data_IF_141597602836
#
_entry.id   IF_141597602836
#
_cell.length_a   1.000
_cell.length_b   1.000
_cell.length_c   1.000
_cell.angle_alpha   90.00
_cell.angle_beta   90.00
_cell.angle_gamma   90.00
#
_symmetry.space_group_name_H-M   'P 1'
#
loop_
_entity.id
_entity.type
_entity.pdbx_description
1 polymer ?
#
# COMPACT_ATOMS: atom_id res chain seq x y z
N UNK A 1 72.58 -7.38 15.63
CA UNK A 1 71.30 -6.80 16.86
C UNK A 1 70.53 -5.86 16.50
N UNK A 2 69.76 -6.03 15.64
CA UNK A 2 68.29 -6.92 15.72
C UNK A 2 67.37 -5.80 16.80
N UNK A 3 67.49 -4.41 17.09
CA UNK A 3 66.60 -3.47 17.83
C UNK A 3 66.21 -2.28 17.13
N UNK A 4 66.29 -2.03 16.11
CA UNK A 4 66.08 -0.53 15.22
C UNK A 4 64.61 -1.17 14.36
N UNK A 5 64.42 -1.96 13.81
CA UNK A 5 63.15 -2.64 13.02
C UNK A 5 62.50 -2.67 13.87
N UNK A 6 62.51 -3.01 15.24
CA UNK A 6 61.39 -3.23 16.10
C UNK A 6 60.33 -1.59 16.23
N UNK A 7 61.22 -1.05 16.78
CA UNK A 7 60.16 0.48 17.08
C UNK A 7 60.07 0.87 15.72
N UNK A 8 60.53 0.74 14.33
CA UNK A 8 59.88 1.29 13.17
C UNK A 8 58.24 0.36 12.95
N UNK A 9 58.64 -0.93 13.35
CA UNK A 9 57.23 -1.94 12.97
C UNK A 9 56.18 -1.01 13.84
N UNK A 10 56.74 -0.71 15.16
CA UNK A 10 55.66 -0.63 16.15
C UNK A 10 54.86 0.33 15.99
N UNK A 11 55.49 1.79 15.35
CA UNK A 11 54.99 3.03 15.20
C UNK A 11 53.84 3.43 13.65
N UNK A 12 54.48 1.98 13.14
CA UNK A 12 53.66 1.96 11.89
C UNK A 12 52.52 1.15 11.73
N UNK A 13 52.63 0.01 12.74
CA UNK A 13 51.16 -0.34 12.98
C UNK A 13 50.21 -0.06 13.90
N UNK A 14 50.32 0.57 14.76
CA UNK A 14 49.97 1.71 15.61
C UNK A 14 48.94 3.14 14.55
N UNK A 15 49.89 3.50 13.68
CA UNK A 15 49.33 4.32 12.89
C UNK A 15 47.90 3.69 11.58
N UNK A 16 47.88 2.83 11.41
CA UNK A 16 46.64 1.31 10.57
C UNK A 16 45.46 1.52 11.64
N UNK A 17 45.67 1.20 13.00
CA UNK A 17 44.72 1.32 13.60
C UNK A 17 43.64 2.21 14.31
N UNK A 18 44.46 3.45 13.95
CA UNK A 18 43.37 4.99 14.23
C UNK A 18 43.05 5.63 13.00
N UNK A 19 42.79 4.60 11.51
CA UNK A 19 42.11 5.08 10.38
C UNK A 19 40.65 4.89 11.15
N UNK A 20 39.68 5.79 11.63
CA UNK A 20 38.20 5.53 11.82
C UNK A 20 38.09 5.04 10.24
N UNK A 21 37.17 3.88 10.47
CA UNK A 21 37.20 3.07 9.13
C UNK A 21 35.87 4.41 8.89
N UNK A 22 36.00 5.15 8.38
CA UNK A 22 35.25 6.00 7.66
C UNK A 22 34.08 5.06 6.99
N UNK A 23 32.85 4.60 7.34
CA UNK A 23 32.47 4.30 6.86
C UNK A 23 32.00 5.13 5.69
N UNK A 24 31.92 4.92 4.21
CA UNK A 24 31.07 5.36 3.88
C UNK A 24 29.90 4.86 3.79
N UNK A 25 29.01 5.92 5.11
CA UNK A 25 27.54 5.76 4.96
C UNK A 25 27.08 6.01 3.67
N UNK A 26 26.85 4.85 2.61
CA UNK A 26 26.11 5.14 1.62
C UNK A 26 24.58 5.12 2.29
N UNK A 27 24.73 6.91 2.17
CA UNK A 27 23.40 7.34 2.18
C UNK A 27 22.80 7.80 1.27
N UNK A 28 22.40 6.02 0.29
CA UNK A 28 21.55 5.45 -0.19
C UNK A 28 20.31 5.76 0.76
N UNK A 29 18.93 6.26 -0.11
CA UNK A 29 17.86 6.87 1.41
C UNK A 29 17.20 5.43 1.86
N UNK A 30 17.97 5.23 3.14
CA UNK A 30 17.55 4.12 3.92
C UNK A 30 16.12 5.00 4.50
N UNK A 31 15.05 4.35 3.71
CA UNK A 31 13.85 5.04 4.40
C UNK A 31 12.73 5.50 3.38
N UNK A 32 13.17 5.60 2.01
CA UNK A 32 12.00 5.83 1.03
C UNK A 32 11.51 4.34 1.25
N UNK A 33 10.60 4.19 2.29
CA UNK A 33 9.21 3.26 1.84
C UNK A 33 8.62 4.31 0.93
N UNK A 34 8.48 3.85 -0.29
CA UNK A 34 7.22 4.24 -1.10
C UNK A 34 6.13 3.76 -0.05
N UNK A 35 5.24 4.25 0.89
CA UNK A 35 4.36 4.09 1.33
C UNK A 35 3.45 4.90 -0.06
N UNK A 36 2.70 3.58 -0.90
CA UNK A 36 1.66 3.97 -1.35
C UNK A 36 0.89 5.03 -0.27
N UNK A 37 0.87 5.82 -0.88
CA UNK A 37 -0.17 6.98 -0.17
C UNK A 37 -1.54 6.47 -0.34
N UNK A 38 -1.90 5.26 0.08
CA UNK A 38 -3.18 5.17 0.47
C UNK A 38 -4.07 6.33 0.76
N UNK A 39 -5.05 6.84 0.65
CA UNK A 39 -6.08 7.86 0.53
C UNK A 39 -7.43 6.77 1.75
N UNK A 40 -7.38 7.83 2.77
CA UNK A 40 -8.37 6.90 3.86
C UNK A 40 -9.66 6.96 3.09
N UNK A 41 -10.55 6.56 3.13
CA UNK A 41 -12.34 6.53 2.95
C UNK A 41 -12.89 5.36 3.56
N UNK A 42 -14.11 6.11 3.61
CA UNK A 42 -15.27 4.96 3.95
C UNK A 42 -15.34 3.43 2.78
N UNK A 43 -16.25 2.26 3.41
CA UNK A 43 -16.27 1.71 2.44
C UNK A 43 -16.83 2.15 0.78
N UNK A 44 -16.63 1.43 0.02
CA UNK A 44 -17.62 1.82 -1.40
C UNK A 44 -18.40 0.96 -1.92
N UNK A 45 -19.69 1.34 -2.41
CA UNK A 45 -20.81 0.74 -2.50
C UNK A 45 -20.99 0.83 -4.19
N UNK A 46 -21.32 0.42 -4.87
CA UNK A 46 -21.56 0.29 -6.36
C UNK A 46 -22.68 -0.69 -6.76
N UNK A 47 -24.06 -0.29 -6.98
CA UNK A 47 -25.24 -1.06 -6.97
C UNK A 47 -25.81 -0.67 -8.35
N UNK A 48 -25.07 -0.77 -9.55
CA UNK A 48 -25.17 -0.49 -11.15
C UNK A 48 -24.35 0.32 -12.12
N UNK A 49 -24.16 0.44 -13.18
CA UNK A 49 -23.48 0.86 -13.85
C UNK A 49 -23.57 2.59 -13.28
N UNK A 50 -24.33 3.39 -13.11
CA UNK A 50 -24.75 4.56 -12.73
C UNK A 50 -23.84 5.30 -11.41
N UNK A 51 -23.66 4.02 -10.53
CA UNK A 51 -23.11 4.55 -9.37
C UNK A 51 -21.34 4.43 -9.58
N UNK A 52 -20.73 4.17 -10.38
CA UNK A 52 -19.88 4.21 -10.67
C UNK A 52 -19.32 6.00 -10.81
N UNK A 53 -18.86 6.51 -9.96
CA UNK A 53 -18.43 7.73 -9.88
C UNK A 53 -17.11 8.17 -9.09
N UNK A 54 -16.41 9.44 -8.80
CA UNK A 54 -15.60 9.50 -7.77
C UNK A 54 -16.18 9.56 -7.31
N UNK A 55 -17.44 10.17 -6.41
CA UNK A 55 -17.64 10.01 -5.06
C UNK A 55 -17.37 8.46 -4.62
N UNK A 56 -17.98 7.72 -5.10
CA UNK A 56 -17.86 6.48 -4.74
C UNK A 56 -17.02 5.60 -5.24
N UNK A 57 -15.39 6.48 -5.28
CA UNK A 57 -14.20 5.87 -5.39
C UNK A 57 -13.93 5.19 -6.83
N UNK A 58 -14.80 5.51 -7.69
CA UNK A 58 -13.86 5.77 -9.40
C UNK A 58 -12.54 6.47 -9.41
N UNK A 59 -11.42 6.11 -9.85
CA UNK A 59 -10.11 7.08 -9.95
C UNK A 59 -10.03 7.45 -11.60
N UNK A 60 -10.42 6.43 -12.49
CA UNK A 60 -10.40 6.68 -13.89
C UNK A 60 -11.42 5.69 -14.32
N UNK A 61 -11.31 5.99 -15.74
CA UNK A 61 -12.03 5.24 -16.52
C UNK A 61 -13.55 5.16 -16.84
N UNK A 62 -14.07 4.66 -17.85
CA UNK A 62 -15.60 4.79 -18.87
C UNK A 62 -16.15 3.75 -18.40
N UNK A 63 -15.44 2.44 -18.12
CA UNK A 63 -16.46 1.33 -17.76
C UNK A 63 -16.68 0.54 -19.21
N UNK A 64 -15.88 0.90 -20.41
CA UNK A 64 -15.37 0.40 -21.47
C UNK A 64 -14.75 -1.18 -21.56
N UNK A 65 -14.63 -2.38 -22.18
CA UNK A 65 -13.41 -2.98 -22.21
C UNK A 65 -11.97 -2.46 -22.28
N UNK A 66 -12.10 -1.47 -23.24
CA UNK A 66 -10.72 -0.57 -23.19
C UNK A 66 -9.90 0.37 -22.60
N UNK A 67 -11.43 0.53 -21.70
CA UNK A 67 -10.72 1.77 -20.57
C UNK A 67 -11.71 1.30 -19.43
N UNK A 68 -11.54 0.23 -18.38
CA UNK A 68 -12.47 0.17 -17.24
C UNK A 68 -12.64 0.72 -16.25
N UNK A 69 -13.67 1.03 -15.87
CA UNK A 69 -13.40 1.81 -14.39
C UNK A 69 -11.97 1.11 -13.26
N UNK A 70 -11.46 2.32 -12.68
CA UNK A 70 -10.32 1.82 -11.78
C UNK A 70 -10.81 2.71 -10.53
N UNK A 71 -10.83 1.32 -9.64
CA UNK A 71 -11.67 1.80 -8.01
C UNK A 71 -10.21 1.12 -6.85
N UNK A 72 -9.47 2.06 -6.44
CA UNK A 72 -7.86 1.78 -6.73
C UNK A 72 -7.51 3.13 -5.26
N UNK A 73 -6.20 2.58 -5.19
CA UNK A 73 -5.27 3.53 -4.02
C UNK A 73 -6.22 4.15 -3.05
N UNK A 74 -6.96 3.07 -2.14
CA UNK A 74 -7.66 3.44 -0.90
C UNK A 74 -7.18 2.91 0.08
N UNK A 75 -7.18 3.32 1.24
CA UNK A 75 -7.19 2.30 2.73
C UNK A 75 -8.67 2.47 3.25
N UNK A 76 -9.59 1.14 3.33
CA UNK A 76 -10.64 1.07 3.40
C UNK A 76 -11.29 0.48 4.69
N UNK A 77 -11.52 0.93 5.80
CA UNK A 77 -12.08 0.56 7.08
C UNK A 77 -13.32 0.23 6.95
N UNK A 78 -13.68 -0.92 7.07
CA UNK A 78 -15.22 -1.69 6.75
C UNK A 78 -16.07 -1.65 8.36
N UNK A 79 -15.36 -0.84 9.51
CA UNK A 79 -15.80 -1.18 10.74
C UNK A 79 -17.11 -0.67 10.51
N UNK A 80 -18.06 -1.22 11.42
CA UNK A 80 -19.35 -0.80 11.54
C UNK A 80 -20.31 -1.17 10.17
N UNK A 81 -19.64 -1.32 9.53
CA UNK A 81 -20.86 -1.32 7.74
C UNK A 81 -20.37 -2.68 7.60
N UNK A 82 -19.88 -3.44 7.55
CA UNK A 82 -20.02 -5.04 7.36
C UNK A 82 -19.85 -5.30 5.89
N UNK A 83 -19.26 -4.39 5.18
CA UNK A 83 -18.38 -4.10 3.94
C UNK A 83 -16.94 -3.54 4.13
N UNK A 84 -16.23 -3.78 2.87
CA UNK A 84 -15.22 -2.89 2.17
C UNK A 84 -15.63 -2.27 0.94
N UNK A 85 -15.90 -3.19 -0.06
CA UNK A 85 -15.95 -2.61 -1.42
C UNK A 85 -17.19 -4.10 -1.70
N UNK A 86 -18.48 -3.05 -2.14
CA UNK A 86 -19.66 -3.96 -2.82
C UNK A 86 -19.28 -3.13 -4.14
N UNK A 87 -19.51 -4.03 -5.00
CA UNK A 87 -19.80 -4.19 -6.19
C UNK A 87 -20.79 -4.79 -6.97
N UNK A 88 -22.53 -4.55 -7.30
CA UNK A 88 -23.10 -5.49 -8.22
C UNK A 88 -23.59 -4.80 -9.15
N UNK A 89 -25.03 -5.71 -9.77
CA UNK A 89 -26.05 -5.37 -10.38
C UNK A 89 -25.68 -4.31 -11.96
N UNK A 90 -23.73 -4.80 -12.27
CA UNK A 90 -23.17 -3.65 -13.33
C UNK A 90 -23.00 -5.10 -14.60
N UNK A 91 -23.07 -4.45 -15.68
CA UNK A 91 -22.12 -4.87 -16.93
C UNK A 91 -20.95 -3.80 -17.30
N UNK A 92 -20.87 -3.14 -16.70
CA UNK A 92 -19.54 -2.02 -16.86
C UNK A 92 -18.31 -2.88 -16.69
N UNK A 93 -17.07 -2.67 -17.23
CA UNK A 93 -15.84 -3.61 -16.70
C UNK A 93 -15.23 -2.62 -15.58
N UNK A 94 -14.26 -3.04 -14.62
CA UNK A 94 -14.21 -2.59 -13.47
C UNK A 94 -12.65 -3.36 -13.27
N UNK A 95 -11.84 -2.45 -12.68
CA UNK A 95 -10.66 -2.74 -12.20
C UNK A 95 -10.01 -2.73 -10.59
N UNK A 96 -10.50 -3.65 -9.53
CA UNK A 96 -9.83 -2.68 -8.09
C UNK A 96 -8.28 -3.02 -8.11
N UNK A 97 -7.26 -2.27 -7.63
CA UNK A 97 -6.29 -2.17 -7.78
C UNK A 97 -5.47 -1.47 -6.70
N UNK A 98 -4.70 -1.97 -6.16
CA UNK A 98 -3.67 -1.30 -5.12
C UNK A 98 -4.75 -0.52 -3.75
N UNK A 99 -5.61 -1.59 -3.39
CA UNK A 99 -6.42 -1.13 -1.90
C UNK A 99 -6.02 -2.11 -0.89
N UNK A 100 -5.89 -1.23 0.70
CA UNK A 100 -5.85 -1.73 1.54
C UNK A 100 -7.02 -1.47 2.26
N UNK A 101 -7.78 -3.16 2.28
CA UNK A 101 -9.27 -3.40 2.77
C UNK A 101 -9.11 -4.01 4.31
N UNK A 102 -9.67 -3.07 5.18
CA UNK A 102 -9.58 -4.09 7.38
C UNK A 102 -10.91 -3.47 7.78
N UNK A 103 -10.51 -4.39 9.47
CA UNK A 103 -11.76 -4.19 9.75
C UNK A 103 -13.18 -4.25 9.75
N UNK A 104 -13.22 -5.16 8.53
CA UNK A 104 -14.78 -5.08 7.80
C UNK A 104 -16.14 -6.51 9.07
N UNK A 105 -16.25 -5.50 9.49
CA UNK A 105 -17.33 -6.23 10.57
C UNK A 105 -18.68 -4.99 10.45
N UNK A 106 -20.02 -5.62 11.02
CA UNK A 106 -21.16 -5.47 10.53
C UNK A 106 -22.17 -5.58 11.98
N UNK A 107 -22.57 -4.77 12.85
CA UNK A 107 -23.83 -5.17 13.81
C UNK A 107 -24.87 -5.72 13.36
N UNK A 108 -25.70 -5.73 14.10
CA UNK A 108 -26.89 -6.87 13.80
C UNK A 108 -27.81 -6.04 12.89
N UNK A 109 -27.11 -4.56 13.41
CA UNK A 109 -28.55 -3.40 12.61
C UNK A 109 -28.11 -2.94 11.01
N UNK A 110 -27.05 -3.53 10.93
CA UNK A 110 -26.46 -3.14 9.32
C UNK A 110 -27.15 -3.18 8.13
N UNK A 111 -27.80 -2.70 7.50
CA UNK A 111 -28.58 -3.54 6.20
C UNK A 111 -27.28 -3.95 5.54
N UNK A 112 -27.48 -5.26 4.94
CA UNK A 112 -26.82 -5.53 3.55
C UNK A 112 -25.26 -6.05 3.97
N UNK A 113 -25.18 -6.53 5.65
CA UNK A 113 -23.58 -6.76 6.12
C UNK A 113 -23.23 -8.25 5.30
N UNK A 114 -22.55 -7.98 5.10
CA UNK A 114 -21.61 -9.34 4.30
C UNK A 114 -20.94 -10.00 4.63
N UNK A 115 -20.23 -8.92 5.69
CA UNK A 115 -18.39 -9.14 6.25
C UNK A 115 -17.48 -9.62 5.65
N UNK A 116 -17.52 -9.12 4.54
CA UNK A 116 -16.69 -9.27 3.44
C UNK A 116 -15.97 -7.85 3.08
N UNK A 117 -14.95 -8.49 3.18
CA UNK A 117 -13.69 -6.79 2.13
C UNK A 117 -14.24 -7.10 0.41
N UNK A 118 -14.50 -7.82 0.43
CA UNK A 118 -15.10 -7.57 -1.02
C UNK A 118 -16.21 -8.13 -1.17
N UNK A 119 -17.35 -7.53 -2.07
CA UNK A 119 -18.17 -8.50 -2.14
C UNK A 119 -18.57 -8.33 -3.96
N UNK A 120 -18.77 -9.04 -4.97
CA UNK A 120 -19.46 -9.04 -6.26
C UNK A 120 -20.72 -9.72 -6.35
N UNK A 121 -21.95 -8.97 -6.62
CA UNK A 121 -22.80 -9.43 -6.50
C UNK A 121 -23.83 -8.84 -8.21
N UNK A 122 -24.14 -9.95 -9.16
CA UNK A 122 -24.64 -9.78 -10.23
C UNK A 122 -23.63 -9.46 -11.29
N UNK A 123 -22.71 -9.67 -11.12
CA UNK A 123 -21.53 -8.69 -11.95
C UNK A 123 -21.60 -9.90 -13.44
N UNK A 124 -21.17 -9.22 -14.72
CA UNK A 124 -21.49 -10.37 -15.70
C UNK A 124 -19.98 -9.88 -16.43
#
# INVERSE_FOLDING_TARGET
MKSRYLILISVFVVFVAAIPLSQTEERGAKGMMIKWAYTTRDPIRINGDSDFTSSNGVTSGDGTEENPYVIGYWDISGEGHGYGIYIGNTTAHFVIKNCRIQNVNGGSDVPYKMNAALYLFNVQ
#
